data_IF_393927013434
#
_entry.id   IF_393927013434
#
_cell.length_a   1.000
_cell.length_b   1.000
_cell.length_c   1.000
_cell.angle_alpha   90.00
_cell.angle_beta   90.00
_cell.angle_gamma   90.00
#
_symmetry.space_group_name_H-M   'P 1'
#
loop_
_entity.id
_entity.type
_entity.pdbx_description
1 polymer ?
#
# COMPACT_ATOMS: atom_id res chain seq x y z
N UNK A 1 2.79 -1.19 -14.35
CA UNK A 1 1.19 -2.26 -13.95
C UNK A 1 2.11 -2.96 -12.48
N UNK A 2 1.18 -2.86 -10.96
CA UNK A 2 1.78 -3.47 -9.95
C UNK A 2 0.75 -3.32 -9.05
N UNK A 3 -0.14 -1.98 -9.47
CA UNK A 3 -1.08 -1.87 -7.71
C UNK A 3 -2.49 -2.56 -7.68
N UNK A 4 -3.08 -2.80 -7.17
CA UNK A 4 -4.23 -3.52 -7.11
C UNK A 4 -5.73 -2.84 -7.99
N UNK A 5 -6.01 -1.95 -7.16
CA UNK A 5 -6.96 -0.93 -7.29
C UNK A 5 -7.14 0.66 -6.67
N UNK A 6 -7.89 1.63 -7.43
CA UNK A 6 -8.04 2.97 -7.04
C UNK A 6 -8.80 2.83 -5.44
N UNK A 7 -9.52 1.75 -5.12
CA UNK A 7 -10.30 1.36 -3.91
C UNK A 7 -8.96 1.38 -3.01
N UNK A 8 -9.42 1.85 -1.80
CA UNK A 8 -8.28 2.04 -0.32
C UNK A 8 -8.79 0.42 0.44
N UNK A 9 -10.07 -0.05 -0.08
CA UNK A 9 -10.31 -1.22 1.02
C UNK A 9 -10.02 -2.48 0.08
N UNK A 10 -10.17 -2.53 -1.03
CA UNK A 10 -10.24 -3.46 -1.81
C UNK A 10 -8.71 -3.69 -2.22
N UNK A 11 -7.98 -2.79 -2.11
CA UNK A 11 -6.34 -2.70 -2.62
C UNK A 11 -5.94 -3.13 -0.97
N UNK A 12 -6.38 -2.50 0.09
CA UNK A 12 -6.03 -3.72 1.72
C UNK A 12 -6.28 -5.22 1.56
N UNK A 13 -7.80 -5.47 1.16
CA UNK A 13 -7.81 -6.63 1.07
C UNK A 13 -7.52 -7.64 0.23
N UNK A 14 -7.23 -7.49 -0.38
CA UNK A 14 -5.75 -8.02 -1.57
C UNK A 14 -4.59 -8.36 -0.85
N UNK A 15 -4.12 -7.11 -0.76
CA UNK A 15 -2.83 -7.17 0.07
C UNK A 15 -2.63 -7.90 1.55
N UNK A 16 -3.69 -8.02 2.05
CA UNK A 16 -3.33 -8.67 3.31
C UNK A 16 -3.87 -10.31 3.31
N UNK A 17 -3.97 -10.81 2.01
CA UNK A 17 -4.57 -12.14 1.64
C UNK A 17 -3.11 -12.40 0.76
N UNK A 18 -2.26 -11.83 0.17
CA UNK A 18 -1.41 -11.80 -0.67
C UNK A 18 -0.52 -12.22 0.44
N UNK A 19 -0.65 -11.27 1.53
CA UNK A 19 0.59 -11.15 2.59
C UNK A 19 0.65 -12.24 3.80
N UNK A 20 -0.32 -13.29 3.57
CA UNK A 20 -0.83 -14.07 4.44
C UNK A 20 -0.63 -15.62 3.86
N UNK A 21 -1.10 -15.37 2.39
CA UNK A 21 -0.57 -16.91 1.26
C UNK A 21 1.01 -16.37 1.67
N UNK A 22 1.86 -15.64 1.35
CA UNK A 22 3.35 -15.11 1.32
C UNK A 22 3.89 -16.25 2.67
N UNK A 23 3.17 -15.68 3.82
CA UNK A 23 3.41 -16.17 5.42
C UNK A 23 3.69 -17.67 5.53
N UNK A 24 2.33 -18.20 5.31
CA UNK A 24 2.03 -19.72 4.65
C UNK A 24 3.35 -20.42 4.44
N UNK A 25 3.92 -19.84 3.29
CA UNK A 25 5.25 -20.50 2.61
C UNK A 25 6.64 -20.04 3.25
N UNK A 26 6.28 -19.70 4.29
CA UNK A 26 7.46 -19.22 4.84
C UNK A 26 8.19 -17.75 4.68
N UNK A 27 7.67 -17.06 4.08
CA UNK A 27 8.28 -15.83 3.11
C UNK A 27 7.62 -14.53 3.60
N UNK A 28 8.29 -13.58 3.92
CA UNK A 28 7.27 -12.65 3.80
C UNK A 28 7.94 -11.31 2.85
N UNK A 29 6.04 -10.99 3.36
CA UNK A 29 6.52 -9.43 1.95
C UNK A 29 7.22 -8.14 2.18
N UNK A 30 7.15 -7.38 1.03
CA UNK A 30 7.56 -6.31 0.92
C UNK A 30 6.89 -4.97 0.80
N UNK A 31 5.84 -4.07 1.80
CA UNK A 31 4.83 -3.33 1.35
C UNK A 31 5.30 -2.18 0.73
N UNK A 32 4.83 -1.91 -0.80
CA UNK A 32 5.26 -0.73 -1.38
C UNK A 32 4.61 -0.23 -2.02
N UNK A 33 4.22 1.20 -2.42
CA UNK A 33 5.16 2.07 -2.32
C UNK A 33 5.02 2.58 -0.71
N UNK A 34 5.15 2.84 0.28
CA UNK A 34 4.39 3.67 1.44
C UNK A 34 5.20 5.35 1.21
N UNK A 35 4.48 6.20 1.10
CA UNK A 35 3.04 5.82 0.51
C UNK A 35 2.83 7.31 -0.79
N UNK A 36 1.59 7.58 -1.11
CA UNK A 36 1.38 8.05 -1.85
C UNK A 36 2.36 8.44 -3.04
N UNK A 37 2.57 7.36 -3.81
CA UNK A 37 3.65 7.17 -4.96
C UNK A 37 2.74 6.59 -6.20
N UNK A 38 1.65 7.99 -6.88
CA UNK A 38 0.85 7.22 -7.46
C UNK A 38 1.43 8.24 -9.02
N UNK A 39 2.30 8.83 -9.26
CA UNK A 39 2.76 9.42 -10.10
C UNK A 39 4.49 8.76 -10.35
N UNK A 40 4.60 8.10 -11.66
CA UNK A 40 6.03 8.06 -12.06
C UNK A 40 6.84 8.84 -12.83
N UNK A 41 5.89 10.28 -13.29
CA UNK A 41 6.95 11.27 -13.79
C UNK A 41 7.71 11.98 -12.34
N UNK A 42 9.12 11.98 -12.91
CA UNK A 42 9.70 12.63 -11.83
C UNK A 42 9.60 12.09 -10.27
N UNK A 43 9.02 10.97 -9.92
CA UNK A 43 9.76 10.39 -8.57
C UNK A 43 10.35 10.50 -8.07
N UNK A 44 11.55 9.80 -8.53
CA UNK A 44 13.07 10.62 -9.03
C UNK A 44 14.23 11.63 -8.55
N UNK A 45 13.65 12.11 -9.46
CA UNK A 45 14.51 13.66 -9.65
C UNK A 45 14.26 14.56 -8.94
N UNK A 46 13.30 14.32 -8.06
CA UNK A 46 13.28 15.39 -7.08
C UNK A 46 12.07 15.09 -6.36
N UNK A 47 11.48 14.39 -6.06
CA UNK A 47 10.50 13.05 -5.25
C UNK A 47 9.06 13.39 -5.86
N UNK A 48 8.32 12.92 -4.99
CA UNK A 48 6.78 13.35 -5.15
C UNK A 48 6.47 14.53 -4.36
N UNK A 49 5.72 15.64 -5.08
CA UNK A 49 4.75 16.82 -4.11
C UNK A 49 3.38 16.52 -4.44
N UNK A 50 2.72 15.84 -3.56
CA UNK A 50 1.66 15.66 -3.69
C UNK A 50 0.48 16.41 -2.19
N UNK A 51 -0.06 16.92 -2.71
CA UNK A 51 -0.99 18.16 -2.26
C UNK A 51 -2.39 17.03 -1.52
N UNK A 52 -2.52 16.92 0.09
CA UNK A 52 -3.91 16.41 -0.02
C UNK A 52 -4.53 16.51 1.94
N UNK A 53 -5.58 16.22 1.88
CA UNK A 53 -6.00 16.40 3.28
C UNK A 53 -5.77 15.34 3.76
N UNK A 54 -6.01 15.73 5.23
CA UNK A 54 -5.60 14.57 5.95
C UNK A 54 -6.78 13.53 5.94
N UNK A 55 -7.85 13.75 5.73
CA UNK A 55 -9.05 12.45 5.27
C UNK A 55 -8.19 11.82 4.37
N UNK A 56 -8.17 12.17 3.10
CA UNK A 56 -7.78 11.86 1.76
C UNK A 56 -6.56 10.42 2.32
N UNK A 57 -5.74 11.06 2.83
CA UNK A 57 -4.80 10.33 3.80
C UNK A 57 -4.40 8.99 4.39
N UNK A 58 -5.88 9.65 4.94
CA UNK A 58 -5.94 8.45 6.12
C UNK A 58 -7.51 7.40 5.45
N UNK A 59 -8.40 7.52 4.59
CA UNK A 59 -9.43 7.34 4.11
C UNK A 59 -8.86 6.35 2.90
N UNK A 60 -7.92 6.70 1.87
CA UNK A 60 -7.43 6.42 0.26
C UNK A 60 -6.39 5.72 0.66
N UNK A 61 -5.01 6.58 0.97
CA UNK A 61 -3.53 6.24 0.79
C UNK A 61 -3.09 5.34 1.86
N UNK A 62 -3.69 5.42 2.96
CA UNK A 62 -2.60 4.93 4.28
C UNK A 62 -3.98 3.38 4.16
N UNK A 63 -5.42 3.37 3.84
CA UNK A 63 -6.51 2.52 4.37
C UNK A 63 -5.73 1.04 4.09
N UNK A 64 -4.74 0.57 2.47
CA UNK A 64 -4.18 -0.46 2.14
C UNK A 64 -3.73 -1.19 3.30
N UNK A 65 -2.47 -0.41 3.55
CA UNK A 65 -1.06 -0.26 4.29
C UNK A 65 -1.74 -0.47 5.92
N UNK A 66 -2.48 0.01 6.63
CA UNK A 66 -3.33 -0.59 7.55
C UNK A 66 -4.03 -1.68 7.55
N UNK A 67 -4.52 -1.69 6.60
CA UNK A 67 -5.04 -3.58 6.49
C UNK A 67 -3.86 -4.03 6.49
N UNK A 68 -2.72 -4.17 5.93
CA UNK A 68 -1.66 -4.96 5.33
C UNK A 68 -1.08 -5.19 6.30
N UNK A 69 -0.72 -4.56 7.08
CA UNK A 69 -0.37 -4.17 8.85
C UNK A 69 -1.47 -5.43 9.86
N UNK A 70 -2.79 -4.71 9.88
CA UNK A 70 -3.86 -5.28 11.00
C UNK A 70 -4.13 -6.67 10.54
N UNK A 71 -4.74 -6.79 9.51
CA UNK A 71 -5.50 -7.89 9.03
C UNK A 71 -3.99 -8.41 8.32
N UNK A 72 -3.12 -8.68 7.41
CA UNK A 72 -2.03 -9.31 6.77
C UNK A 72 -1.47 -9.60 7.41
N UNK A 73 -0.98 -8.40 8.57
CA UNK A 73 0.26 -9.18 9.75
C UNK A 73 1.71 -8.78 8.90
N UNK A 74 1.67 -8.30 7.91
CA UNK A 74 3.02 -7.68 7.38
C UNK A 74 3.90 -7.11 8.51
N UNK A 75 5.23 -7.39 8.45
CA UNK A 75 6.09 -7.20 8.98
C UNK A 75 7.39 -6.02 8.18
N UNK A 76 6.99 -6.32 6.91
CA UNK A 76 7.99 -5.43 6.06
C UNK A 76 7.76 -4.50 5.50
#
# INVERSE_FOLDING_TARGET
>A
FEYFSEDGFLSGELAAAEIAGAKEKGVYMYVKHFAVNEQETHRDSNGLVTWLTEQSMREVYLKPFEKAVKNGGTTA
#
